data_IF_612311406935
#
_entry.id   IF_612311406935
#
_cell.length_a   1.000
_cell.length_b   1.000
_cell.length_c   1.000
_cell.angle_alpha   90.00
_cell.angle_beta   90.00
_cell.angle_gamma   90.00
#
_symmetry.space_group_name_H-M   'P 1'
#
loop_
_entity.id
_entity.type
_entity.pdbx_description
1 polymer ?
#
# COMPACT_ATOMS: atom_id res chain seq x y z
N UNK A 1 1.36 -1.68 19.86
CA UNK A 1 0.29 -1.41 19.09
C UNK A 1 -0.30 -2.22 18.60
N UNK A 2 -0.93 -2.27 17.80
CA UNK A 2 -2.25 -3.47 17.03
C UNK A 2 -1.86 -2.97 15.38
N UNK A 3 -1.21 -3.35 14.62
CA UNK A 3 -0.68 -2.77 13.30
C UNK A 3 -1.31 -3.51 12.01
N UNK A 4 -1.83 -3.46 11.31
CA UNK A 4 -2.84 -3.87 9.94
C UNK A 4 -1.34 -3.34 8.65
N UNK A 5 -1.48 -4.34 7.96
CA UNK A 5 -0.89 -4.04 6.89
C UNK A 5 -1.84 -3.48 5.62
N UNK A 6 -1.42 -2.90 4.95
CA UNK A 6 -1.88 -1.90 3.83
C UNK A 6 -0.74 -2.13 2.60
N UNK A 7 -1.43 -3.15 1.26
CA UNK A 7 -0.42 -3.17 0.53
C UNK A 7 -1.45 -2.82 -0.73
N UNK A 8 -0.94 -1.65 -1.28
CA UNK A 8 -1.78 -0.69 -2.14
C UNK A 8 -1.31 -0.88 -3.83
N UNK A 9 -2.05 -1.25 -4.51
CA UNK A 9 -2.06 -1.32 -6.03
C UNK A 9 -0.68 -2.50 -6.71
N UNK A 10 -0.63 -3.26 -5.54
CA UNK A 10 0.60 -4.42 -6.31
C UNK A 10 -0.65 -5.34 -7.10
N UNK A 11 -0.93 -4.86 -8.53
CA UNK A 11 -1.85 -5.53 -8.80
C UNK A 11 -1.34 -5.36 -10.89
N UNK A 12 -1.43 -6.80 -11.02
CA UNK A 12 -1.53 -7.22 -12.99
C UNK A 12 -1.71 -6.22 -13.56
N UNK A 13 -2.42 -5.03 -13.44
CA UNK A 13 -2.42 -3.97 -14.81
C UNK A 13 -1.15 -2.81 -14.61
N UNK A 14 -0.96 -2.70 -12.91
CA UNK A 14 0.04 -1.82 -12.76
C UNK A 14 1.27 -2.31 -12.51
N UNK A 15 1.74 -3.88 -12.18
CA UNK A 15 2.84 -4.53 -11.64
C UNK A 15 3.32 -5.08 -12.62
N UNK A 16 2.36 -6.42 -13.36
CA UNK A 16 2.20 -7.46 -13.90
C UNK A 16 2.87 -7.21 -15.58
N UNK A 17 2.58 -6.01 -16.34
CA UNK A 17 3.14 -5.56 -17.55
C UNK A 17 4.65 -5.52 -17.47
N UNK A 18 5.53 -5.19 -16.44
CA UNK A 18 6.59 -5.02 -15.76
C UNK A 18 7.47 -6.31 -15.38
N UNK A 19 6.67 -7.51 -15.12
CA UNK A 19 7.34 -8.50 -15.00
C UNK A 19 7.34 -9.36 -16.11
N UNK A 20 7.13 -9.27 -17.14
CA UNK A 20 7.08 -10.08 -18.42
C UNK A 20 8.23 -9.42 -19.10
N UNK A 21 8.26 -8.04 -19.08
CA UNK A 21 9.32 -7.02 -20.73
C UNK A 21 10.28 -6.68 -19.35
N UNK A 22 10.13 -6.20 -18.66
CA UNK A 22 11.70 -5.33 -17.83
C UNK A 22 11.29 -5.43 -16.69
N UNK A 23 12.34 -6.26 -15.93
CA UNK A 23 12.74 -6.39 -14.23
C UNK A 23 13.19 -5.00 -13.80
N UNK A 24 13.71 -4.29 -14.65
CA UNK A 24 14.20 -2.85 -13.84
C UNK A 24 13.21 -2.03 -13.88
N UNK A 25 11.98 -1.99 -13.94
CA UNK A 25 10.85 -1.60 -13.24
C UNK A 25 10.87 -1.08 -11.83
N UNK A 26 10.68 0.12 -11.11
CA UNK A 26 11.03 0.50 -9.53
C UNK A 26 9.79 -0.53 -8.88
N UNK A 27 8.49 -0.52 -9.41
CA UNK A 27 7.56 -1.19 -9.02
C UNK A 27 8.04 -2.60 -8.93
N UNK A 28 8.78 -3.27 -9.62
CA UNK A 28 9.27 -4.47 -9.62
C UNK A 28 10.04 -5.03 -8.02
N UNK A 29 11.35 -3.59 -8.04
CA UNK A 29 12.19 -3.74 -7.15
C UNK A 29 11.62 -4.07 -5.54
N UNK A 30 10.33 -3.46 -5.59
CA UNK A 30 10.21 -3.55 -4.08
C UNK A 30 9.64 -4.91 -3.45
N UNK A 31 8.71 -5.86 -4.42
CA UNK A 31 8.77 -7.18 -4.18
C UNK A 31 9.01 -7.96 -3.17
N UNK A 32 10.33 -8.04 -3.27
CA UNK A 32 10.98 -9.26 -2.49
C UNK A 32 11.15 -8.15 -1.00
N UNK A 33 11.29 -6.83 -0.69
CA UNK A 33 10.91 -6.10 0.83
C UNK A 33 9.43 -6.55 1.18
N UNK A 34 8.78 -6.61 0.56
CA UNK A 34 6.71 -6.51 0.78
C UNK A 34 6.83 -8.03 0.92
N UNK A 35 7.45 -8.72 0.27
CA UNK A 35 7.23 -10.52 0.51
C UNK A 35 7.85 -10.81 2.31
N UNK A 36 8.98 -10.15 2.32
CA UNK A 36 9.05 -10.15 3.65
C UNK A 36 8.70 -9.59 4.64
N UNK A 37 7.82 -8.24 4.61
CA UNK A 37 6.99 -7.94 5.44
C UNK A 37 5.80 -8.25 5.44
N UNK A 38 5.39 -8.90 4.06
CA UNK A 38 3.87 -9.90 4.06
C UNK A 38 3.95 -11.18 4.97
N UNK A 39 5.10 -11.98 4.91
CA UNK A 39 5.99 -12.89 5.71
C UNK A 39 5.75 -12.85 7.53
N UNK A 40 6.28 -11.58 7.63
CA UNK A 40 6.33 -11.02 8.83
C UNK A 40 4.79 -11.15 9.35
N UNK A 41 3.97 -10.29 9.10
CA UNK A 41 2.83 -10.23 9.17
C UNK A 41 1.72 -11.48 9.24
N UNK A 42 2.24 -12.50 8.60
CA UNK A 42 1.23 -13.53 8.06
C UNK A 42 1.80 -14.43 9.79
N UNK A 43 3.21 -14.32 9.75
CA UNK A 43 3.34 -14.95 10.82
C UNK A 43 3.18 -14.74 12.46
N UNK A 44 2.57 -13.51 12.33
CA UNK A 44 1.96 -13.36 13.94
C UNK A 44 0.67 -12.87 13.47
N UNK A 45 0.06 -13.53 12.51
CA UNK A 45 -1.46 -13.61 12.42
C UNK A 45 -2.00 -12.08 12.48
N UNK A 46 -1.59 -11.14 11.86
CA UNK A 46 -1.70 -10.06 11.63
C UNK A 46 -2.79 -9.10 10.69
N UNK A 47 -3.58 -8.25 10.98
CA UNK A 47 -4.37 -8.35 9.63
C UNK A 47 -3.80 -7.42 8.62
N UNK A 48 -4.24 -8.01 6.87
CA UNK A 48 -3.29 -7.53 5.97
C UNK A 48 -4.59 -7.49 4.86
N UNK A 49 -4.37 -6.21 4.52
CA UNK A 49 -5.21 -5.89 3.20
C UNK A 49 -4.51 -5.58 2.03
N UNK A 50 -5.03 -5.86 1.07
CA UNK A 50 -4.83 -6.11 -0.69
C UNK A 50 -5.70 -4.70 -0.68
N UNK A 51 -5.21 -3.63 -0.82
CA UNK A 51 -5.98 -2.12 -1.53
C UNK A 51 -5.63 -2.37 -2.85
N UNK A 52 -6.71 -2.38 -3.70
CA UNK A 52 -6.45 -2.30 -5.43
C UNK A 52 -7.00 -1.77 -6.07
N UNK A 53 -6.83 -0.78 -7.11
CA UNK A 53 -8.08 -0.16 -7.48
C UNK A 53 -9.05 -0.86 -8.47
N UNK A 54 -10.18 -0.27 -8.76
CA UNK A 54 -10.63 -1.25 -9.37
C UNK A 54 -12.10 0.21 -9.68
N UNK A 55 -11.95 0.69 -11.10
CA UNK A 55 -11.84 1.65 -11.69
C UNK A 55 -13.56 1.40 -12.93
N UNK A 56 -13.98 2.21 -13.22
CA UNK A 56 -14.87 2.16 -13.97
C UNK A 56 -14.54 3.24 -15.42
N UNK A 57 -14.75 2.40 -16.87
CA UNK A 57 -14.55 3.06 -17.98
C UNK A 57 -14.64 4.79 -18.13
N UNK A 58 -15.66 5.40 -16.87
CA UNK A 58 -16.34 6.59 -17.30
C UNK A 58 -15.70 7.69 -15.97
N UNK A 59 -14.62 6.95 -15.29
CA UNK A 59 -14.26 7.46 -13.83
C UNK A 59 -13.36 8.94 -14.52
N UNK A 60 -13.25 9.57 -13.57
CA UNK A 60 -13.06 11.03 -14.06
C UNK A 60 -11.43 10.82 -14.51
N UNK A 61 -10.49 10.03 -13.64
CA UNK A 61 -9.40 9.58 -14.07
C UNK A 61 -8.40 9.85 -14.99
N UNK A 62 -9.54 8.85 -15.96
CA UNK A 62 -9.45 8.59 -17.76
C UNK A 62 -9.41 9.91 -18.00
N UNK A 63 -10.18 10.93 -17.80
CA UNK A 63 -10.37 12.33 -18.76
C UNK A 63 -8.92 12.55 -19.01
N UNK A 64 -7.66 12.69 -18.43
CA UNK A 64 -6.45 13.02 -18.60
C UNK A 64 -5.46 12.14 -19.12
N UNK A 65 -4.49 12.07 -18.80
CA UNK A 65 -3.30 11.53 -19.27
C UNK A 65 -3.32 9.99 -19.01
N UNK A 66 -3.82 9.58 -17.97
CA UNK A 66 -3.96 8.05 -17.74
C UNK A 66 -4.62 7.41 -18.35
N UNK A 67 -4.30 6.52 -19.53
CA UNK A 67 -4.99 5.25 -19.89
C UNK A 67 -5.75 3.96 -19.15
N UNK A 68 -7.18 4.08 -19.30
CA UNK A 68 -7.93 3.01 -18.47
C UNK A 68 -7.04 2.13 -18.42
N UNK A 69 -7.13 1.64 -17.02
CA UNK A 69 -6.75 0.34 -16.82
C UNK A 69 -7.18 0.10 -15.10
N UNK A 70 -6.86 -1.18 -14.60
CA UNK A 70 -7.47 -1.62 -13.42
C UNK A 70 -8.73 -1.60 -13.25
N UNK A 71 -9.92 -1.91 -14.52
CA UNK A 71 -11.29 -2.11 -14.78
C UNK A 71 -11.75 -2.94 -14.08
N UNK A 72 -12.98 -2.70 -13.53
CA UNK A 72 -13.53 -3.57 -12.48
C UNK A 72 -13.80 -4.56 -12.83
N UNK A 73 -14.23 -5.91 -12.32
CA UNK A 73 -14.44 -6.96 -12.98
C UNK A 73 -13.52 -7.83 -13.92
N UNK A 74 -12.34 -7.16 -14.42
CA UNK A 74 -11.13 -7.56 -15.22
C UNK A 74 -10.03 -8.15 -14.22
N UNK A 75 -9.23 -9.67 -15.01
CA UNK A 75 -8.32 -10.17 -14.55
C UNK A 75 -7.23 -8.40 -13.98
N UNK A 76 -7.31 -7.55 -14.56
CA UNK A 76 -6.05 -6.54 -14.08
C UNK A 76 -6.10 -6.19 -12.78
N UNK A 77 -7.09 -5.86 -12.52
CA UNK A 77 -7.12 -5.79 -10.81
C UNK A 77 -6.91 -6.66 -9.86
N UNK A 78 -6.32 -8.10 -10.11
CA UNK A 78 -5.90 -9.34 -9.26
C UNK A 78 -4.59 -8.96 -8.71
N UNK A 79 -4.22 -9.23 -7.38
CA UNK A 79 -2.85 -9.17 -6.93
C UNK A 79 -2.09 -9.82 -7.76
N UNK A 80 -0.91 -9.13 -7.67
CA UNK A 80 0.22 -10.41 -8.69
C UNK A 80 0.62 -11.36 -7.69
N UNK A 81 1.28 -12.13 -8.32
CA UNK A 81 1.24 -14.24 -8.13
C UNK A 81 2.40 -13.74 -6.61
N UNK A 82 3.44 -13.35 -7.57
CA UNK A 82 4.53 -12.82 -6.09
C UNK A 82 3.82 -12.42 -4.97
N UNK A 83 2.69 -11.90 -4.69
CA UNK A 83 2.19 -11.68 -3.65
C UNK A 83 0.71 -11.90 -2.81
N UNK A 84 0.42 -13.30 -3.63
CA UNK A 84 -1.04 -14.03 -3.87
C UNK A 84 -1.42 -13.51 -2.13
N UNK A 85 -2.84 -13.24 -2.36
CA UNK A 85 -3.67 -13.13 -0.56
C UNK A 85 -3.45 -14.83 -0.55
N UNK A 86 -3.65 -15.31 0.95
CA UNK A 86 -4.23 -16.05 1.40
C UNK A 86 -5.22 -15.72 1.86
N UNK A 87 -5.84 -16.92 2.44
CA UNK A 87 -7.28 -17.07 2.85
C UNK A 87 -7.46 -16.53 4.11
N UNK A 88 -8.20 -15.91 4.15
CA UNK A 88 -8.40 -15.06 5.74
C UNK A 88 -7.68 -13.27 5.46
N UNK A 89 -6.88 -13.08 4.16
CA UNK A 89 -6.83 -11.68 4.19
C UNK A 89 -7.59 -11.49 3.26
N UNK A 90 -8.08 -9.88 3.10
CA UNK A 90 -8.64 -9.10 2.98
C UNK A 90 -8.35 -8.17 1.32
N UNK A 91 -8.91 -8.10 0.22
CA UNK A 91 -9.58 -7.42 -0.80
C UNK A 91 -10.16 -6.04 -0.73
N UNK A 92 -9.77 -5.15 -0.80
CA UNK A 92 -10.57 -4.10 -0.93
C UNK A 92 -10.36 -3.30 -2.45
N UNK A 93 -11.14 -3.71 -2.70
CA UNK A 93 -11.34 -2.88 -4.37
C UNK A 93 -11.59 -0.97 -3.70
N UNK A 94 -10.87 -0.31 -4.10
CA UNK A 94 -10.89 0.61 -4.18
C UNK A 94 -11.17 1.69 -5.76
N UNK A 95 -12.57 2.76 -5.90
CA UNK A 95 -12.93 3.33 -6.91
C UNK A 95 -11.84 4.98 -6.75
N UNK A 96 -11.07 4.95 -5.86
CA UNK A 96 -10.18 6.13 -5.74
C UNK A 96 -8.91 5.86 -5.28
N UNK A 97 -8.28 7.09 -5.60
CA UNK A 97 -6.94 6.83 -5.23
C UNK A 97 -6.18 5.85 -3.68
N UNK A 98 -7.06 6.79 -2.76
CA UNK A 98 -7.28 6.37 -1.21
C UNK A 98 -8.10 5.50 -1.36
N UNK A 99 -7.72 4.22 -0.04
CA UNK A 99 -8.61 3.09 0.61
C UNK A 99 -9.56 2.93 1.41
N UNK A 100 -9.36 4.38 1.64
CA UNK A 100 -10.21 4.75 3.18
C UNK A 100 -12.14 5.94 1.97
N UNK A 101 -11.98 6.50 1.10
CA UNK A 101 -12.64 6.79 0.30
C UNK A 101 -13.74 5.94 -0.44
N UNK A 102 -15.12 6.61 0.27
CA UNK A 102 -16.02 5.53 -0.17
C UNK A 102 -15.98 3.93 0.00
N UNK A 103 -15.45 3.02 0.68
CA UNK A 103 -15.47 1.92 1.46
C UNK A 103 -15.32 1.55 2.57
N UNK A 104 -14.72 0.69 3.08
CA UNK A 104 -15.64 0.16 4.85
C UNK A 104 -14.41 -0.18 5.40
N UNK A 105 -13.13 0.13 4.91
CA UNK A 105 -12.04 0.29 5.34
C UNK A 105 -11.63 0.72 6.79
N UNK A 106 -12.07 1.84 6.83
CA UNK A 106 -12.35 2.56 8.65
C UNK A 106 -12.82 2.03 9.53
N UNK A 107 -14.23 0.97 9.41
CA UNK A 107 -15.12 0.09 10.27
C UNK A 107 -14.63 -1.07 10.15
N UNK A 108 -13.96 -2.03 9.13
CA UNK A 108 -13.24 -3.20 9.20
C UNK A 108 -11.97 -2.98 9.96
N UNK A 109 -11.23 -2.10 9.95
CA UNK A 109 -10.21 -1.67 10.78
C UNK A 109 -10.51 -1.54 12.33
N UNK A 110 -11.49 -0.60 12.57
CA UNK A 110 -11.78 -0.67 14.36
C UNK A 110 -12.43 -1.64 14.64
N UNK A 111 -13.34 -2.70 13.38
CA UNK A 111 -13.80 -3.94 14.35
C UNK A 111 -12.56 -4.59 14.66
N UNK A 112 -11.48 -4.85 14.09
CA UNK A 112 -10.10 -5.46 14.33
C UNK A 112 -9.37 -4.83 15.12
N UNK A 113 -9.81 -3.73 15.58
CA UNK A 113 -8.95 -3.08 16.58
C UNK A 113 -7.32 -2.90 16.39
N UNK A 114 -7.33 -1.83 15.09
CA UNK A 114 -6.49 -1.70 14.96
C UNK A 114 -6.22 -0.25 15.36
N UNK A 115 -4.94 -0.10 15.72
CA UNK A 115 -4.39 1.06 15.88
C UNK A 115 -3.44 1.75 14.99
N UNK A 116 -2.75 1.09 14.14
CA UNK A 116 -1.62 1.59 13.38
C UNK A 116 -2.02 0.84 11.79
N UNK A 117 -1.33 1.59 10.74
CA UNK A 117 -1.34 1.40 9.34
C UNK A 117 -0.13 1.39 9.42
N UNK A 118 0.00 0.02 8.39
CA UNK A 118 1.69 -0.10 8.15
C UNK A 118 1.12 -0.26 6.70
N UNK A 119 1.54 1.17 5.78
CA UNK A 119 1.67 1.57 4.18
C UNK A 119 2.33 1.16 3.34
N UNK A 120 2.38 0.28 2.33
CA UNK A 120 3.32 0.42 1.45
C UNK A 120 2.60 -0.17 0.31
N UNK A 121 3.74 -0.48 -1.17
CA UNK A 121 3.17 -0.41 -2.58
C UNK A 121 3.31 0.80 -3.10
N UNK A 122 2.23 0.97 -4.11
CA UNK A 122 2.68 1.80 -5.39
C UNK A 122 1.32 2.76 -5.41
N UNK A 123 1.40 4.06 -6.14
CA UNK A 123 2.33 5.08 -6.63
C UNK A 123 2.82 5.26 -5.13
N UNK A 124 3.88 5.89 -4.68
CA UNK A 124 4.31 6.35 -3.42
C UNK A 124 3.50 7.79 -2.97
N UNK A 125 3.76 9.41 -4.03
CA UNK A 125 3.26 10.22 -4.31
C UNK A 125 1.20 10.30 -4.45
N UNK A 126 1.11 9.16 -4.52
CA UNK A 126 -0.48 8.91 -4.58
C UNK A 126 -1.38 8.20 -3.70
N UNK A 127 -1.55 6.54 -4.46
CA UNK A 127 -2.36 6.02 -3.49
C UNK A 127 -1.84 5.74 -2.22
N UNK A 128 -0.58 5.46 -2.11
CA UNK A 128 0.11 5.27 -1.10
C UNK A 128 0.00 6.38 -0.14
N UNK A 129 0.60 7.56 -0.42
CA UNK A 129 0.49 8.79 0.39
C UNK A 129 -0.84 8.72 0.65
N UNK A 130 -1.98 8.99 -0.20
CA UNK A 130 -3.36 9.59 0.35
C UNK A 130 -3.80 8.54 1.04
N UNK A 131 -4.06 6.59 0.88
CA UNK A 131 -4.46 5.99 1.88
C UNK A 131 -3.82 6.36 3.48
N UNK A 132 -2.58 6.53 3.61
CA UNK A 132 -1.69 6.94 5.01
C UNK A 132 -2.07 7.95 5.39
N UNK A 133 -3.02 9.15 4.77
CA UNK A 133 -3.03 10.53 5.27
C UNK A 133 -4.79 10.84 5.59
N UNK A 134 -5.12 9.70 4.74
CA UNK A 134 -6.41 9.40 5.27
C UNK A 134 -6.89 8.80 6.47
N UNK A 135 -5.90 7.65 6.68
CA UNK A 135 -5.66 7.28 7.78
C UNK A 135 -5.71 7.81 9.17
N UNK A 136 -4.60 8.65 9.03
CA UNK A 136 -3.83 9.69 10.33
C UNK A 136 -5.24 10.25 10.22
N UNK A 137 -6.07 10.89 9.17
CA UNK A 137 -7.14 12.22 9.49
C UNK A 137 -8.24 10.66 10.18
N UNK A 138 -7.98 10.32 10.17
CA UNK A 138 -9.09 8.81 10.88
C UNK A 138 -8.86 8.30 12.24
N UNK A 139 -7.67 9.10 12.68
CA UNK A 139 -6.63 8.75 13.95
C UNK A 139 -6.20 7.36 14.07
N UNK A 140 -5.54 7.13 12.91
CA UNK A 140 -4.92 6.03 12.92
C UNK A 140 -3.53 6.46 13.31
N UNK A 141 -2.46 5.97 13.76
CA UNK A 141 -0.97 6.03 13.51
C UNK A 141 -0.35 5.49 12.21
N UNK A 142 0.37 5.92 11.99
CA UNK A 142 0.72 5.44 10.12
C UNK A 142 2.27 5.04 10.48
N UNK A 143 2.81 4.31 9.63
CA UNK A 143 3.96 3.84 9.25
C UNK A 143 4.02 3.52 7.63
N UNK A 144 4.99 4.51 7.16
CA UNK A 144 5.12 4.33 5.23
C UNK A 144 6.38 3.68 5.94
N UNK A 145 6.86 2.45 5.08
CA UNK A 145 8.13 1.56 4.95
C UNK A 145 8.45 2.02 3.35
N UNK A 146 9.10 3.05 3.81
CA UNK A 146 9.96 3.52 1.98
C UNK A 146 10.10 2.55 1.17
N UNK A 147 11.28 1.61 1.59
CA UNK A 147 11.77 0.78 0.43
C UNK A 147 10.96 -0.47 0.32
N UNK A 148 9.86 -0.51 0.73
CA UNK A 148 8.34 -1.00 0.16
C UNK A 148 7.57 -0.10 -0.45
N UNK A 149 7.90 0.78 -0.78
CA UNK A 149 6.82 1.87 -1.52
C UNK A 149 8.00 2.53 -2.91
N UNK A 150 7.09 2.45 -4.25
CA UNK A 150 8.19 3.04 -5.16
C UNK A 150 7.05 4.05 -5.82
N UNK A 151 7.73 4.55 -6.79
CA UNK A 151 7.19 5.28 -7.82
C UNK A 151 7.84 4.95 -9.31
N UNK A 152 6.81 5.67 -10.20
CA UNK A 152 7.79 5.76 -11.55
C UNK A 152 9.08 5.84 -12.10
N UNK A 153 9.06 6.91 -11.08
CA UNK A 153 10.93 7.55 -11.37
C UNK A 153 11.44 7.30 -9.66
N UNK A 154 12.86 6.62 -9.73
CA UNK A 154 13.30 7.02 -8.76
C UNK A 154 13.26 8.36 -7.47
N UNK A 155 13.12 9.48 -8.35
CA UNK A 155 13.76 10.23 -8.04
C UNK A 155 12.30 10.96 -7.78
N UNK A 156 11.56 10.68 -7.90
CA UNK A 156 9.68 11.41 -7.85
C UNK A 156 9.52 10.60 -6.43
N UNK A 157 10.01 9.02 -6.11
CA UNK A 157 9.71 8.83 -4.83
C UNK A 157 10.87 9.32 -3.87
N UNK A 158 11.99 9.00 -3.90
CA UNK A 158 12.85 10.04 -3.21
C UNK A 158 12.53 11.55 -2.45
N UNK A 159 12.02 12.02 -3.62
CA UNK A 159 11.87 13.55 -3.35
C UNK A 159 10.81 13.93 -2.13
N UNK A 160 9.13 12.76 -2.92
CA UNK A 160 8.69 13.11 -2.26
C UNK A 160 8.55 12.72 -0.49
N UNK A 161 9.01 11.52 -0.44
CA UNK A 161 9.32 10.65 0.90
C UNK A 161 10.19 11.93 1.74
N UNK A 162 11.29 12.41 0.83
CA UNK A 162 12.05 13.98 1.56
C UNK A 162 11.19 14.71 2.07
N UNK A 163 10.46 15.29 1.60
CA UNK A 163 8.99 15.99 1.59
C UNK A 163 8.35 16.05 2.93
N UNK A 164 7.78 14.65 2.80
CA UNK A 164 7.10 14.30 3.89
C UNK A 164 7.91 14.29 4.93
N UNK A 165 8.61 13.46 5.15
CA UNK A 165 9.45 13.64 6.56
C UNK A 165 10.29 14.82 6.60
N UNK A 166 9.64 15.65 6.49
CA UNK A 166 9.98 17.45 6.60
C UNK A 166 8.51 18.03 7.47
N UNK A 167 7.93 17.20 7.38
CA UNK A 167 6.65 17.48 8.40
C UNK A 167 6.14 16.90 9.64
N UNK A 168 5.53 17.94 10.76
CA UNK A 168 6.13 17.95 11.90
C UNK A 168 4.86 16.87 12.44
N UNK A 169 4.85 15.16 12.24
CA UNK A 169 3.94 14.76 12.27
C UNK A 169 4.17 13.08 12.94
N UNK A 170 5.51 13.34 13.18
CA UNK A 170 5.86 12.45 14.72
C UNK A 170 5.48 12.30 15.43
N UNK A 171 5.20 11.84 16.39
CA UNK A 171 5.49 10.11 16.58
C UNK A 171 4.03 9.67 15.71
N UNK A 172 3.39 10.41 15.17
CA UNK A 172 1.88 9.48 14.62
C UNK A 172 2.06 9.53 13.30
N UNK A 173 2.82 9.98 12.35
CA UNK A 173 3.35 9.58 11.15
C UNK A 173 4.82 9.40 11.09
N UNK A 174 5.49 8.12 11.01
CA UNK A 174 6.69 7.36 10.81
C UNK A 174 6.75 6.79 9.06
N UNK A 175 8.31 7.38 8.88
CA UNK A 175 8.49 6.57 7.77
C UNK A 175 10.13 6.18 8.12
N UNK A 176 9.95 4.49 7.53
CA UNK A 176 11.11 4.20 7.93
C UNK A 176 11.67 3.06 6.76
N UNK A 177 12.49 2.68 6.82
CA UNK A 177 12.86 1.26 6.05
C UNK A 177 12.21 -0.04 6.68
N UNK A 178 12.30 -0.99 5.84
CA UNK A 178 11.73 -2.41 6.09
C UNK A 178 12.52 -3.04 7.41
N UNK A 179 13.81 -3.02 7.52
CA UNK A 179 14.59 -3.20 8.68
C UNK A 179 14.25 -2.80 10.13
N UNK A 180 14.91 -1.95 9.88
CA UNK A 180 13.96 -0.88 11.36
C UNK A 180 12.76 -1.33 11.56
N UNK A 181 11.50 -1.19 10.73
CA UNK A 181 10.34 -1.67 10.78
C UNK A 181 10.28 -3.35 11.36
N UNK A 182 11.13 -4.06 10.73
CA UNK A 182 11.05 -5.18 11.30
C UNK A 182 11.32 -5.34 12.64
N UNK A 183 12.77 -4.23 13.66
CA UNK A 183 13.13 -4.49 14.85
C UNK A 183 12.41 -4.20 15.60
N UNK A 184 11.58 -3.30 15.18
CA UNK A 184 10.30 -1.93 16.24
C UNK A 184 9.24 -3.28 16.09
N UNK A 185 8.98 -3.61 15.11
CA UNK A 185 7.40 -4.91 15.41
C UNK A 185 7.97 -5.91 16.47
N UNK A 186 9.06 -6.19 16.24
CA UNK A 186 9.64 -8.07 17.15
C UNK A 186 9.68 -7.25 18.41
N UNK A 187 10.25 -6.24 19.36
CA UNK A 187 9.59 -5.59 20.35
C UNK A 187 8.58 -5.80 20.80
N UNK A 188 7.44 -4.96 19.84
CA UNK A 188 5.93 -4.56 20.58
C UNK A 188 5.09 -5.60 20.55
N UNK A 189 5.07 -6.97 19.72
CA UNK A 189 4.51 -8.18 19.35
C UNK A 189 5.22 -9.31 20.53
N UNK A 190 6.13 -8.95 21.55
CA UNK A 190 6.06 -9.87 22.48
C UNK A 190 5.46 -9.42 23.40
#
# INVERSE_FOLDING_TARGET
MKPALIIVDMIKDNVGMHLSGNKSSEFVKIIPNIQRLLGEFRRHALPIIFAVDSYMEGDLIFSGRMKPHALRGTSGIKVIEELSPASGETILEKRRMSGFFKTDLDMTLRLWKVNTLVVVGISTPGCVYLTAMDGFAYDFNVVIVEDCCAAHKPEMHQNFISSIKMLPLEPMVKIMKLDSFLTDIGKTIR
#
